data_IF_063843707123
#
_entry.id   IF_063843707123
#
_cell.length_a   1.000
_cell.length_b   1.000
_cell.length_c   1.000
_cell.angle_alpha   90.00
_cell.angle_beta   90.00
_cell.angle_gamma   90.00
#
_symmetry.space_group_name_H-M   'P 1'
#
loop_
_entity.id
_entity.type
_entity.pdbx_description
1 polymer ?
#
# COMPACT_ATOMS: atom_id res chain seq x y z
N UNK A 1 4.55 -40.82 13.79
CA UNK A 1 4.72 -39.05 14.27
C UNK A 1 4.95 -38.76 13.15
N UNK A 2 4.20 -37.86 13.03
CA UNK A 2 3.78 -36.83 11.68
C UNK A 2 2.77 -35.67 11.73
N UNK A 3 2.99 -34.84 12.93
CA UNK A 3 2.57 -33.22 12.64
C UNK A 3 3.28 -32.54 13.76
N UNK A 4 3.83 -31.78 12.46
CA UNK A 4 4.68 -30.50 13.05
C UNK A 4 4.97 -29.29 11.77
N UNK A 5 5.16 -29.63 10.56
CA UNK A 5 5.51 -28.95 9.83
C UNK A 5 4.38 -28.25 9.12
N UNK A 6 2.87 -28.52 9.22
CA UNK A 6 1.86 -27.46 8.58
C UNK A 6 1.70 -26.14 8.96
N UNK A 7 1.84 -26.02 9.94
CA UNK A 7 1.73 -24.71 10.90
C UNK A 7 2.90 -23.66 10.54
N UNK A 8 3.76 -23.80 10.33
CA UNK A 8 4.52 -23.12 10.12
C UNK A 8 4.63 -22.00 8.65
N UNK A 9 4.09 -23.00 7.59
CA UNK A 9 3.75 -22.28 6.32
C UNK A 9 2.84 -21.98 5.79
N UNK A 10 1.30 -22.37 6.65
CA UNK A 10 0.23 -20.98 6.59
C UNK A 10 0.50 -19.66 7.13
N UNK A 11 1.46 -20.08 8.03
CA UNK A 11 1.31 -18.28 8.90
C UNK A 11 2.37 -17.37 8.12
N UNK A 12 3.02 -18.53 7.71
CA UNK A 12 4.05 -17.44 6.67
C UNK A 12 3.80 -16.84 5.38
N UNK A 13 3.07 -17.71 4.48
CA UNK A 13 2.53 -17.42 3.21
C UNK A 13 1.51 -16.33 3.63
N UNK A 14 0.15 -16.44 4.75
CA UNK A 14 -0.72 -15.36 5.20
C UNK A 14 0.25 -14.27 5.21
N UNK A 15 1.03 -14.15 6.39
CA UNK A 15 1.69 -13.18 6.55
C UNK A 15 2.64 -12.04 5.46
N UNK A 16 3.22 -12.86 4.59
CA UNK A 16 3.73 -12.52 3.40
C UNK A 16 2.86 -11.61 2.64
N UNK A 17 1.76 -12.38 2.14
CA UNK A 17 0.36 -11.95 1.57
C UNK A 17 -0.10 -10.39 2.00
N UNK A 18 -0.32 -10.45 3.57
CA UNK A 18 -1.16 -9.29 3.72
C UNK A 18 0.19 -8.10 4.16
N UNK A 19 1.44 -8.49 3.84
CA UNK A 19 2.23 -7.29 4.18
C UNK A 19 2.54 -7.04 2.88
N UNK A 20 2.99 -7.99 1.99
CA UNK A 20 2.88 -7.68 0.31
C UNK A 20 1.75 -7.17 -0.13
N UNK A 21 0.57 -6.99 0.09
CA UNK A 21 -0.78 -6.17 -0.11
C UNK A 21 -0.93 -5.05 0.38
N UNK A 22 -0.52 -4.78 1.73
CA UNK A 22 -0.65 -3.77 2.44
C UNK A 22 0.74 -3.37 1.46
N UNK A 23 1.81 -3.46 1.65
CA UNK A 23 2.76 -2.53 0.84
C UNK A 23 2.50 -2.03 -0.30
N UNK A 24 1.93 -3.19 -1.26
CA UNK A 24 1.47 -2.71 -2.66
C UNK A 24 0.59 -1.59 -2.69
N UNK A 25 -0.62 -1.99 -1.84
CA UNK A 25 -1.28 -0.37 -1.76
C UNK A 25 -1.37 0.51 -0.81
N UNK A 26 -0.12 0.79 -0.17
CA UNK A 26 0.71 2.19 -0.14
C UNK A 26 1.03 2.85 -0.99
N UNK A 27 2.14 1.43 -1.66
CA UNK A 27 3.03 2.60 -2.61
C UNK A 27 2.49 2.94 -3.76
N UNK A 28 1.15 2.13 -3.86
CA UNK A 28 -0.21 2.46 -5.62
C UNK A 28 -0.60 3.61 -4.98
N UNK A 29 -0.74 3.85 -3.83
CA UNK A 29 -1.39 5.11 -3.69
C UNK A 29 -0.06 6.21 -3.77
N UNK A 30 0.89 6.00 -3.02
CA UNK A 30 1.74 7.04 -3.54
C UNK A 30 2.47 7.83 -4.78
N UNK A 31 2.23 6.23 -5.58
CA UNK A 31 2.65 6.23 -7.51
C UNK A 31 1.56 7.05 -7.87
N UNK A 32 0.74 6.95 -7.36
CA UNK A 32 -0.50 7.77 -8.09
C UNK A 32 -0.88 9.67 -7.68
N UNK A 33 -0.36 9.38 -6.46
CA UNK A 33 -0.30 10.68 -5.83
C UNK A 33 0.81 11.60 -6.27
N UNK A 34 2.05 11.02 -6.33
CA UNK A 34 2.89 11.74 -7.30
C UNK A 34 2.69 11.94 -8.62
N UNK A 35 2.47 10.97 -9.53
CA UNK A 35 1.68 11.08 -10.83
C UNK A 35 0.98 12.13 -11.42
N UNK A 36 -0.16 12.20 -10.47
CA UNK A 36 -1.19 13.31 -10.31
C UNK A 36 -0.62 14.72 -9.74
N UNK A 37 0.23 14.85 -9.43
CA UNK A 37 1.19 16.00 -8.67
C UNK A 37 1.78 16.42 -10.12
N UNK A 38 2.74 15.22 -10.44
CA UNK A 38 3.37 16.12 -11.95
C UNK A 38 2.30 16.30 -12.80
N UNK A 39 1.48 15.55 -13.02
CA UNK A 39 0.11 16.39 -13.94
C UNK A 39 0.07 17.36 -13.38
N UNK A 40 0.31 18.22 -12.71
CA UNK A 40 -0.08 19.37 -12.19
C UNK A 40 -1.50 19.49 -11.29
N UNK A 41 -2.04 18.47 -11.23
CA UNK A 41 -3.60 18.32 -10.52
C UNK A 41 -3.47 19.14 -8.77
N UNK A 42 -4.74 19.39 -8.53
CA UNK A 42 -4.76 20.00 -7.32
C UNK A 42 -4.97 19.36 -6.30
N UNK A 43 -3.99 19.49 -5.39
CA UNK A 43 -3.42 18.30 -3.93
C UNK A 43 -5.23 17.90 -3.49
N UNK A 44 -6.18 18.84 -3.79
CA UNK A 44 -7.79 18.37 -3.02
C UNK A 44 -8.10 16.99 -4.35
N UNK A 45 -8.29 17.24 -5.40
CA UNK A 45 -8.00 16.35 -6.52
C UNK A 45 -7.28 14.83 -5.86
N UNK A 46 -5.90 14.94 -5.38
CA UNK A 46 -4.95 14.16 -5.22
C UNK A 46 -5.49 13.38 -4.07
N UNK A 47 -5.91 14.05 -2.88
CA UNK A 47 -6.38 13.61 -1.91
C UNK A 47 -7.82 12.44 -2.11
N UNK A 48 -8.66 13.23 -3.21
CA UNK A 48 -9.76 12.76 -3.55
C UNK A 48 -9.65 11.26 -4.03
N UNK A 49 -8.61 11.20 -5.07
CA UNK A 49 -8.39 10.45 -5.63
C UNK A 49 -7.60 9.16 -5.16
N UNK A 50 -6.49 9.50 -4.11
CA UNK A 50 -5.95 8.40 -3.79
C UNK A 50 -6.39 8.10 -1.64
N UNK A 51 -7.14 9.10 -1.45
CA UNK A 51 -7.78 8.84 -0.22
C UNK A 51 -6.60 9.30 0.68
N UNK A 52 -5.54 9.35 0.48
CA UNK A 52 -4.29 10.20 1.34
C UNK A 52 -4.37 11.70 1.99
N UNK A 53 -4.28 11.61 2.98
CA UNK A 53 -4.04 12.92 3.80
C UNK A 53 -3.24 14.03 3.08
N UNK A 54 -3.75 14.89 3.44
CA UNK A 54 -2.82 16.66 2.78
C UNK A 54 -1.61 16.21 3.11
N UNK A 55 -1.62 16.14 4.58
CA UNK A 55 0.09 15.83 5.17
C UNK A 55 0.79 14.86 3.76
N UNK A 56 0.52 14.06 3.73
CA UNK A 56 1.11 12.89 3.44
C UNK A 56 1.29 13.36 1.75
N UNK A 57 0.52 14.07 0.93
CA UNK A 57 0.63 14.39 -0.50
C UNK A 57 1.12 15.53 -0.73
N UNK A 58 1.60 16.20 0.60
CA UNK A 58 2.31 17.46 0.39
C UNK A 58 3.80 16.45 1.09
N UNK A 59 4.02 15.73 1.78
CA UNK A 59 5.45 14.79 1.33
C UNK A 59 5.70 14.27 0.74
N UNK A 60 4.94 13.62 -0.10
CA UNK A 60 5.30 13.24 -1.54
C UNK A 60 5.85 14.34 -2.50
#
# INVERSE_FOLDING_TARGET
MNIRWHYGYDEGEAAGLEKGRSEGVAQEKREIAKNLKDLGVGLNEIIKATGLSAEEVKEL
#
